data_IF_424115508662
#
_entry.id   IF_424115508662
#
_cell.length_a   1.000
_cell.length_b   1.000
_cell.length_c   1.000
_cell.angle_alpha   90.00
_cell.angle_beta   90.00
_cell.angle_gamma   90.00
#
_symmetry.space_group_name_H-M   'P 1'
#
loop_
_entity.id
_entity.type
_entity.pdbx_description
1 polymer ?
#
# COMPACT_ATOMS: atom_id res chain seq x y z
N UNK A 1 2.82 -7.23 -14.92
CA UNK A 1 1.21 -6.86 -14.15
C UNK A 1 1.38 -5.12 -13.54
N UNK A 2 -0.08 -4.78 -13.90
CA UNK A 2 -0.35 -3.15 -13.68
C UNK A 2 -1.86 -3.18 -12.94
N UNK A 3 -2.19 -2.49 -11.63
CA UNK A 3 -3.36 -2.02 -11.65
C UNK A 3 -3.34 -0.43 -11.23
N UNK A 4 -4.43 0.30 -12.08
CA UNK A 4 -4.30 1.57 -12.07
C UNK A 4 -5.73 1.87 -11.72
N UNK A 5 -5.91 3.12 -10.82
CA UNK A 5 -7.29 3.42 -10.48
C UNK A 5 -6.71 5.12 -10.45
N UNK A 6 -5.98 5.72 -11.07
CA UNK A 6 -5.78 7.32 -10.38
C UNK A 6 -4.02 7.50 -11.15
N UNK A 7 -3.97 8.26 -11.95
CA UNK A 7 -2.54 8.52 -12.74
C UNK A 7 -1.04 8.81 -11.86
N UNK A 8 -1.41 9.83 -10.97
CA UNK A 8 -0.64 9.92 -9.86
C UNK A 8 -0.13 8.42 -8.41
N UNK A 9 -1.38 7.52 -8.76
CA UNK A 9 -0.99 6.25 -7.85
C UNK A 9 -1.68 5.12 -8.48
N UNK A 10 -0.64 4.02 -8.63
CA UNK A 10 -0.53 2.95 -8.96
C UNK A 10 -0.01 1.73 -8.39
N UNK A 11 -0.27 0.15 -8.53
CA UNK A 11 1.11 -0.48 -8.07
C UNK A 11 1.05 -1.50 -9.76
N UNK A 12 2.60 -2.04 -9.68
CA UNK A 12 3.16 -2.65 -10.64
C UNK A 12 3.74 -3.87 -9.98
N UNK A 13 3.42 -4.72 -10.33
CA UNK A 13 4.23 -6.38 -10.31
C UNK A 13 4.76 -7.13 -11.16
N UNK A 14 5.94 -8.04 -11.11
CA UNK A 14 6.14 -8.97 -12.32
C UNK A 14 6.56 -9.70 -11.79
N UNK A 15 5.84 -11.49 -12.04
CA UNK A 15 6.82 -12.89 -11.49
C UNK A 15 8.00 -12.92 -12.34
N UNK A 16 9.10 -12.95 -11.36
CA UNK A 16 10.22 -12.97 -11.99
C UNK A 16 10.87 -15.04 -12.10
N UNK A 17 10.35 -15.24 -10.66
CA UNK A 17 10.27 -16.77 -10.64
C UNK A 17 9.30 -16.90 -10.08
N UNK A 18 9.46 -18.71 -10.69
CA UNK A 18 7.68 -19.21 -9.76
C UNK A 18 8.39 -20.83 -9.23
N UNK A 19 8.84 -20.39 -8.11
CA UNK A 19 9.34 -21.77 -7.42
C UNK A 19 8.44 -22.78 -6.45
N UNK A 20 7.01 -22.74 -6.56
CA UNK A 20 6.08 -23.62 -6.81
C UNK A 20 4.70 -22.60 -6.85
N UNK A 21 3.62 -23.53 -7.35
CA UNK A 21 1.98 -23.03 -7.06
C UNK A 21 1.79 -21.83 -6.53
N UNK A 22 2.57 -21.82 -4.85
CA UNK A 22 1.99 -21.22 -3.72
C UNK A 22 2.80 -19.86 -3.88
N UNK A 23 4.51 -19.67 -4.10
CA UNK A 23 5.31 -19.32 -4.43
C UNK A 23 5.95 -18.68 -5.55
N UNK A 24 5.54 -17.27 -5.41
CA UNK A 24 5.82 -16.57 -6.68
C UNK A 24 6.52 -15.56 -6.64
N UNK A 25 7.88 -15.32 -7.09
CA UNK A 25 8.80 -14.30 -6.34
C UNK A 25 9.03 -13.15 -7.49
N UNK A 26 9.03 -11.95 -7.27
CA UNK A 26 9.32 -11.13 -8.20
C UNK A 26 9.59 -9.67 -7.53
N UNK A 27 8.82 -8.30 -8.34
CA UNK A 27 8.87 -7.27 -8.83
C UNK A 27 7.53 -6.39 -8.22
N UNK A 28 7.78 -5.78 -7.12
CA UNK A 28 6.58 -5.03 -6.64
C UNK A 28 6.66 -3.57 -6.47
N UNK A 29 6.08 -2.80 -6.95
CA UNK A 29 6.48 -1.27 -7.35
C UNK A 29 5.08 -0.59 -6.73
N UNK A 30 5.35 0.22 -6.07
CA UNK A 30 4.36 1.92 -5.87
C UNK A 30 4.86 2.71 -6.54
N UNK A 31 3.75 2.93 -7.27
CA UNK A 31 3.96 4.40 -8.47
C UNK A 31 3.24 5.38 -8.06
N UNK A 32 4.21 6.60 -7.14
CA UNK A 32 3.44 7.79 -6.79
C UNK A 32 4.20 9.04 -7.65
N UNK A 33 3.02 9.99 -7.92
CA UNK A 33 3.66 11.24 -8.54
C UNK A 33 4.83 10.84 -9.60
N UNK A 34 4.33 9.94 -10.75
CA UNK A 34 5.72 9.07 -11.56
C UNK A 34 6.72 8.75 -11.40
N UNK A 35 7.26 8.58 -9.74
CA UNK A 35 7.86 7.89 -9.41
C UNK A 35 7.97 6.10 -9.04
N UNK A 36 8.18 5.43 -8.99
CA UNK A 36 9.01 3.86 -9.15
C UNK A 36 9.28 3.96 -7.70
N UNK A 37 8.50 3.50 -6.45
CA UNK A 37 9.10 3.17 -5.10
C UNK A 37 9.12 1.50 -5.45
N UNK A 38 10.51 0.96 -5.49
CA UNK A 38 10.03 -0.50 -6.26
C UNK A 38 10.98 -0.88 -4.62
N UNK A 39 10.34 -1.96 -3.85
CA UNK A 39 11.05 -3.50 -2.93
C UNK A 39 12.58 -3.48 -3.66
N UNK A 40 13.70 -3.55 -2.97
CA UNK A 40 14.55 -4.05 -3.29
C UNK A 40 14.95 -5.36 -3.74
N UNK A 41 14.67 -5.32 -4.80
CA UNK A 41 15.04 -6.48 -5.54
C UNK A 41 14.21 -7.49 -6.69
N UNK A 42 13.94 -8.37 -6.64
CA UNK A 42 13.28 -8.80 -8.04
C UNK A 42 13.20 -10.56 -6.85
N UNK A 43 13.12 -10.42 -5.68
CA UNK A 43 12.76 -11.85 -4.62
C UNK A 43 11.30 -11.15 -3.80
N UNK A 44 10.91 -10.45 -4.16
CA UNK A 44 9.51 -10.11 -2.92
C UNK A 44 8.36 -11.57 -3.51
N UNK A 45 8.40 -12.08 -2.08
CA UNK A 45 6.82 -12.92 -2.24
C UNK A 45 6.10 -12.61 -2.47
N UNK A 46 5.45 -12.22 -3.46
CA UNK A 46 4.13 -11.58 -4.48
C UNK A 46 2.85 -11.73 -3.79
N UNK A 47 2.72 -13.52 -3.48
CA UNK A 47 1.40 -13.54 -2.81
C UNK A 47 1.48 -13.55 -1.70
N UNK A 48 2.98 -13.07 -0.70
CA UNK A 48 2.70 -13.12 0.85
C UNK A 48 2.45 -11.46 0.95
N UNK A 49 2.87 -10.62 0.05
CA UNK A 49 2.48 -9.20 0.43
C UNK A 49 1.51 -8.94 -0.40
N UNK A 50 0.53 -9.69 -1.39
CA UNK A 50 -0.75 -9.16 -1.41
C UNK A 50 -1.61 -9.66 -0.56
N UNK A 51 -1.62 -10.87 0.35
CA UNK A 51 -2.17 -11.13 1.32
C UNK A 51 -2.28 -9.89 2.91
N UNK A 52 -1.14 -9.43 2.54
CA UNK A 52 -0.76 -8.61 3.68
C UNK A 52 -1.50 -7.34 3.82
N UNK A 53 -1.23 -6.53 2.09
CA UNK A 53 -2.06 -5.96 1.45
C UNK A 53 -3.10 -5.90 1.68
N UNK A 54 -3.93 -6.96 0.92
CA UNK A 54 -5.30 -7.15 1.32
C UNK A 54 -5.99 -7.48 2.42
N UNK A 55 -5.47 -7.51 3.57
CA UNK A 55 -5.44 -8.00 4.69
C UNK A 55 -6.29 -6.36 5.58
N UNK A 56 -5.78 -5.46 5.01
CA UNK A 56 -6.40 -4.28 5.48
C UNK A 56 -7.31 -3.63 5.11
N UNK A 57 -8.02 -4.28 4.16
CA UNK A 57 -8.92 -3.86 3.51
C UNK A 57 -10.38 -3.67 4.22
N UNK A 58 -10.63 -3.96 5.65
CA UNK A 58 -11.80 -4.19 6.35
C UNK A 58 -11.23 -3.28 7.50
N UNK A 59 -10.15 -2.64 7.92
CA UNK A 59 -9.99 -1.74 8.41
C UNK A 59 -9.88 -0.44 7.88
N UNK A 60 -9.56 -0.26 6.68
CA UNK A 60 -9.62 0.89 5.56
C UNK A 60 -11.46 1.26 5.40
N UNK A 61 -12.20 0.37 4.88
CA UNK A 61 -13.59 0.19 5.31
C UNK A 61 -14.21 0.83 6.74
N UNK A 62 -14.31 0.67 7.68
CA UNK A 62 -14.24 0.71 8.93
C UNK A 62 -14.08 2.59 9.67
N UNK A 63 -13.14 2.67 8.94
CA UNK A 63 -12.25 4.05 8.80
C UNK A 63 -13.14 5.42 8.73
N UNK A 64 -14.17 5.70 9.54
CA UNK A 64 -15.32 6.30 9.52
C UNK A 64 -14.96 8.31 9.55
N UNK A 65 -13.74 8.20 10.36
CA UNK A 65 -13.18 9.43 11.19
C UNK A 65 -11.94 10.13 10.01
N UNK A 66 -12.25 11.61 9.68
CA UNK A 66 -11.51 12.35 8.95
C UNK A 66 -10.43 12.84 9.94
N UNK A 67 -9.27 12.58 9.27
CA UNK A 67 -8.09 13.45 10.00
C UNK A 67 -8.21 14.59 9.52
N UNK A 68 -8.43 15.00 8.33
CA UNK A 68 -8.94 16.83 7.96
C UNK A 68 -7.90 16.96 7.31
N UNK A 69 -7.60 18.95 7.26
CA UNK A 69 -6.57 18.93 6.63
C UNK A 69 -5.51 18.80 7.13
N UNK A 70 -4.82 18.07 8.57
CA UNK A 70 -3.80 18.51 9.42
C UNK A 70 -2.47 18.37 8.49
N UNK A 71 -1.53 19.17 8.88
CA UNK A 71 -0.10 19.26 8.28
C UNK A 71 0.52 18.34 8.70
N UNK A 72 0.94 17.20 7.58
CA UNK A 72 1.97 16.12 7.75
C UNK A 72 3.23 16.22 9.03
N UNK A 73 3.50 17.40 9.55
CA UNK A 73 4.35 17.45 10.52
C UNK A 73 3.62 17.65 12.21
N UNK A 74 2.20 17.95 11.69
CA UNK A 74 1.46 17.88 13.18
C UNK A 74 1.09 16.39 13.38
N UNK A 75 0.93 15.23 11.86
CA UNK A 75 0.50 14.07 12.69
C UNK A 75 1.45 13.61 13.64
N UNK A 76 0.76 12.27 14.49
CA UNK A 76 1.70 11.64 15.10
C UNK A 76 1.61 10.30 14.45
N UNK A 77 2.91 10.18 14.02
CA UNK A 77 2.99 8.77 13.19
C UNK A 77 2.94 7.51 14.47
N UNK A 78 3.59 8.12 15.70
CA UNK A 78 4.26 6.58 16.58
C UNK A 78 3.19 6.46 17.25
N UNK A 79 2.05 6.96 17.16
CA UNK A 79 0.73 6.66 18.08
C UNK A 79 -0.13 5.59 17.15
N UNK A 80 0.11 4.60 17.37
CA UNK A 80 -0.14 3.39 16.55
C UNK A 80 -1.34 2.97 16.76
N UNK A 81 -2.26 3.87 18.09
CA UNK A 81 -3.79 3.40 18.27
C UNK A 81 -4.46 4.73 17.92
N UNK A 82 -4.19 5.42 17.14
CA UNK A 82 -4.52 6.48 16.36
C UNK A 82 -6.09 5.70 15.75
N UNK A 83 -7.30 6.02 15.78
CA UNK A 83 -8.48 5.12 15.01
C UNK A 83 -9.10 6.34 14.12
N UNK A 84 -8.25 7.14 13.32
CA UNK A 84 -8.37 8.02 12.28
C UNK A 84 -7.33 7.60 10.90
N UNK A 85 -6.58 6.58 11.86
CA UNK A 85 -5.35 6.14 11.08
C UNK A 85 -5.17 4.77 10.67
N UNK A 86 -5.06 4.15 9.25
CA UNK A 86 -4.76 3.10 9.22
C UNK A 86 -3.25 2.41 8.83
N UNK A 87 -2.24 1.74 9.94
CA UNK A 87 -0.94 1.31 8.95
C UNK A 87 -1.48 0.04 8.16
N UNK A 88 -0.74 0.17 6.48
CA UNK A 88 -0.71 -0.64 5.93
C UNK A 88 0.38 -1.79 6.18
N UNK A 89 -0.07 -3.14 6.32
CA UNK A 89 0.56 -3.89 6.66
C UNK A 89 1.64 -4.11 5.71
N UNK A 90 2.87 -3.64 4.94
CA UNK A 90 3.70 -3.72 3.60
C UNK A 90 4.38 -4.91 3.73
N UNK A 91 4.42 -5.87 4.91
CA UNK A 91 5.00 -6.83 4.83
C UNK A 91 6.81 -6.92 4.12
N UNK A 92 7.02 -7.54 3.59
CA UNK A 92 8.32 -7.57 3.22
C UNK A 92 9.16 -6.08 2.59
N UNK A 93 7.96 -5.27 2.04
CA UNK A 93 8.37 -3.97 1.43
C UNK A 93 9.36 -3.38 2.82
N UNK A 94 8.75 -3.58 4.14
CA UNK A 94 8.92 -2.75 5.53
C UNK A 94 10.29 -2.90 5.65
N UNK A 95 10.78 -4.28 5.06
CA UNK A 95 12.19 -4.94 4.95
C UNK A 95 12.88 -3.73 4.43
N UNK A 96 13.35 -2.88 3.41
CA UNK A 96 13.09 -2.52 2.45
C UNK A 96 12.99 -0.51 3.06
N UNK A 97 12.48 -0.70 4.17
CA UNK A 97 11.87 0.77 4.83
C UNK A 97 10.48 1.18 4.03
N UNK A 98 10.13 0.66 3.39
CA UNK A 98 8.79 1.42 2.87
C UNK A 98 7.61 0.85 3.30
N UNK A 99 6.73 1.68 4.31
CA UNK A 99 5.48 1.91 4.94
C UNK A 99 4.41 2.56 4.15
N UNK A 100 3.48 1.50 4.16
CA UNK A 100 1.94 3.32 3.93
C UNK A 100 1.26 3.33 5.26
N UNK A 101 0.50 4.35 5.41
CA UNK A 101 -0.67 5.10 6.18
C UNK A 101 -1.60 6.25 5.66
N UNK A 102 -2.69 5.50 5.61
CA UNK A 102 -3.74 5.92 5.00
C UNK A 102 -4.55 6.92 6.23
N UNK A 103 -5.35 7.85 6.28
CA UNK A 103 -6.81 8.74 6.62
C UNK A 103 -7.53 9.44 5.35
N UNK A 104 -8.49 9.75 6.30
CA UNK A 104 -9.58 10.64 5.03
C UNK A 104 -9.70 12.12 5.32
N UNK A 105 -10.11 12.83 4.18
CA UNK A 105 -10.51 14.14 4.53
C UNK A 105 -11.48 14.27 3.86
N UNK A 106 -13.04 14.67 3.84
CA UNK A 106 -14.08 14.51 3.19
C UNK A 106 -14.22 13.27 2.36
N UNK A 107 -14.03 14.20 0.78
CA UNK A 107 -13.89 12.77 -0.57
C UNK A 107 -12.82 12.54 -1.12
N UNK A 108 -11.86 13.21 0.01
CA UNK A 108 -9.81 12.21 -0.51
C UNK A 108 -9.78 11.37 0.37
N UNK A 109 -8.76 10.71 0.14
CA UNK A 109 -7.94 10.06 1.27
C UNK A 109 -6.60 10.36 0.62
N UNK A 110 -5.51 10.15 2.31
CA UNK A 110 -4.69 10.81 2.20
C UNK A 110 -3.82 9.69 2.58
N UNK A 111 -3.03 9.41 1.75
CA UNK A 111 -1.60 8.06 1.77
C UNK A 111 -0.01 8.65 1.77
N UNK A 112 0.20 8.68 3.19
CA UNK A 112 1.48 8.76 3.99
C UNK A 112 2.17 7.46 3.80
N UNK A 113 3.65 8.19 2.89
CA UNK A 113 4.63 6.87 3.21
C UNK A 113 5.59 7.22 3.19
N UNK A 114 6.68 6.22 3.88
CA UNK A 114 8.03 5.76 4.18
C UNK A 114 8.68 5.39 3.22
N UNK A 115 10.06 5.90 3.13
CA UNK A 115 10.98 5.07 2.64
C UNK A 115 12.53 4.69 3.36
N UNK A 116 12.06 5.24 4.43
CA UNK A 116 13.54 5.40 5.34
C UNK A 116 13.41 4.68 6.92
N UNK A 117 12.53 3.59 6.60
CA UNK A 117 12.13 3.64 8.42
C UNK A 117 11.71 4.18 9.33
N UNK A 118 10.73 4.84 8.70
CA UNK A 118 9.46 6.07 9.52
C UNK A 118 10.20 7.18 9.99
N UNK A 119 11.58 7.43 9.44
CA UNK A 119 12.11 8.50 10.12
C UNK A 119 11.41 9.82 9.37
N UNK A 120 11.33 10.42 7.88
CA UNK A 120 10.56 10.63 7.04
C UNK A 120 9.25 10.28 6.60
N UNK A 121 7.88 11.08 6.32
CA UNK A 121 7.05 10.88 5.63
C UNK A 121 6.58 11.71 4.31
N UNK A 122 6.07 10.95 3.40
CA UNK A 122 6.25 12.32 1.99
C UNK A 122 4.33 11.95 2.16
N UNK A 123 3.50 12.55 1.40
CA UNK A 123 1.62 12.27 1.33
C UNK A 123 2.17 12.40 -0.05
N UNK A 124 0.73 11.73 -0.19
CA UNK A 124 -0.37 11.71 -1.62
C UNK A 124 -1.45 11.98 -1.02
N UNK A 125 -2.25 12.88 -1.64
CA UNK A 125 -3.53 13.14 -1.72
C UNK A 125 -4.19 12.53 -2.83
N UNK A 126 -5.28 11.60 -2.96
CA UNK A 126 -5.99 10.70 -3.88
C UNK A 126 -7.59 11.20 -3.73
N UNK A 127 -8.81 10.74 -4.28
CA UNK A 127 -9.82 10.95 -4.48
C UNK A 127 -10.45 9.44 -3.91
N UNK A 128 -10.67 9.70 -2.77
CA UNK A 128 -11.21 8.58 -1.52
C UNK A 128 -11.68 6.93 -2.39
N UNK A 129 -11.52 6.90 -2.02
CA UNK A 129 -11.61 4.97 -2.64
C UNK A 129 -10.46 4.08 -3.59
N UNK A 130 -9.32 4.97 -4.31
CA UNK A 130 -8.74 4.76 -5.16
C UNK A 130 -7.73 3.78 -4.57
N UNK A 131 -7.15 3.72 -3.48
CA UNK A 131 -6.40 2.36 -2.75
C UNK A 131 -7.26 1.40 -2.38
N UNK A 132 -8.33 1.55 -1.92
CA UNK A 132 -9.13 0.28 -1.48
C UNK A 132 -9.43 -0.51 -2.74
N UNK A 133 -9.62 0.57 -3.81
CA UNK A 133 -9.88 -0.22 -4.81
C UNK A 133 -8.58 -1.15 -5.58
N UNK A 134 -7.66 -0.32 -5.48
CA UNK A 134 -6.48 -1.09 -5.36
C UNK A 134 -6.00 -2.30 -4.87
N UNK A 135 -6.53 -2.56 -4.14
CA UNK A 135 -6.52 -3.74 -2.92
C UNK A 135 -7.40 -5.12 -3.43
N UNK A 136 -8.94 -4.33 -3.62
CA UNK A 136 -9.42 -4.75 -4.21
C UNK A 136 -9.23 -5.57 -5.05
N UNK A 137 -7.87 -5.59 -6.16
CA UNK A 137 -8.34 -6.04 -7.49
C UNK A 137 -6.85 -6.89 -7.39
N UNK A 138 -6.12 -6.28 -6.40
CA UNK A 138 -4.95 -7.34 -6.04
C UNK A 138 -5.51 -8.24 -5.06
N UNK A 139 -6.53 -8.28 -4.87
CA UNK A 139 -7.40 -9.54 -4.51
C UNK A 139 -7.41 -10.84 -5.33
N UNK A 140 -7.80 -10.22 -6.30
CA UNK A 140 -8.10 -11.25 -7.44
C UNK A 140 -7.37 -11.74 -8.25
N UNK A 141 -5.82 -11.03 -7.65
CA UNK A 141 -4.52 -11.85 -8.14
C UNK A 141 -3.89 -12.50 -7.24
N UNK A 142 -4.26 -12.30 -5.95
CA UNK A 142 -4.00 -13.38 -4.68
C UNK A 142 -4.20 -14.73 -4.45
N UNK A 143 -5.88 -14.62 -5.17
CA UNK A 143 -6.50 -16.18 -5.19
C UNK A 143 -6.48 -16.96 -6.05
N UNK A 144 -5.67 -16.41 -7.34
CA UNK A 144 -6.29 -17.24 -8.57
C UNK A 144 -5.54 -18.77 -8.47
N UNK A 145 -5.97 -19.51 -8.27
CA UNK A 145 -5.79 -20.97 -8.16
C UNK A 145 -5.22 -21.34 -9.88
N UNK A 146 -4.08 -21.36 -10.17
CA UNK A 146 -3.57 -21.98 -11.63
C UNK A 146 -4.27 -22.88 -11.48
N UNK A 147 -5.21 -22.73 -12.44
CA UNK A 147 -5.93 -24.47 -12.79
C UNK A 147 -5.29 -25.16 -14.07
#
# INVERSE_FOLDING_TARGET
>A
MLIKHHDDFFVQWETVFVVNDHLNLGIFNFWIDDKAYPAAGINITLNSLFYELVSEIPMIETLKLDIGNLPIDEIDFDNYEDNNLVWINSGELFQYGFALIIGFNGNTERIFFTKDFEKTYDEIVLPKGTFLQILKDLSQHSFKKNN
#
